data_IF_362348636521
#
_entry.id   IF_362348636521
#
_cell.length_a   1.000
_cell.length_b   1.000
_cell.length_c   1.000
_cell.angle_alpha   90.00
_cell.angle_beta   90.00
_cell.angle_gamma   90.00
#
_symmetry.space_group_name_H-M   'P 1'
#
loop_
_entity.id
_entity.type
_entity.pdbx_description
1 polymer ?
#
# COMPACT_ATOMS: atom_id res chain seq x y z
N UNK A 1 14.28 4.28 14.00
CA UNK A 1 13.27 4.51 14.67
C UNK A 1 12.11 5.18 14.39
N UNK A 2 10.57 5.42 14.11
CA UNK A 2 9.84 6.58 13.97
C UNK A 2 9.44 7.23 15.31
N UNK A 3 9.47 8.29 15.01
CA UNK A 3 9.11 9.37 15.91
C UNK A 3 7.83 9.07 16.69
N UNK A 4 7.06 9.40 17.69
CA UNK A 4 6.01 9.23 18.33
C UNK A 4 5.09 10.54 17.37
N UNK A 5 5.95 11.41 16.73
CA UNK A 5 5.21 12.79 15.81
C UNK A 5 4.64 11.71 15.00
N UNK A 6 6.07 11.32 13.93
CA UNK A 6 5.58 10.49 12.51
C UNK A 6 4.17 9.38 12.89
N UNK A 7 4.39 8.57 14.22
CA UNK A 7 3.44 7.78 14.09
C UNK A 7 2.10 7.91 14.50
N UNK A 8 1.84 9.50 14.92
CA UNK A 8 0.85 9.54 15.79
C UNK A 8 0.20 10.38 14.07
N UNK A 9 1.12 11.00 13.39
CA UNK A 9 0.68 11.97 12.33
C UNK A 9 0.02 10.89 10.55
N UNK A 10 0.80 9.52 11.09
CA UNK A 10 0.41 8.62 10.16
C UNK A 10 -0.93 7.80 10.04
N UNK A 11 -1.39 8.37 8.64
CA UNK A 11 -2.93 7.64 8.32
C UNK A 11 -3.00 6.39 9.19
N UNK A 12 -4.29 6.50 9.63
CA UNK A 12 -5.13 5.16 10.21
C UNK A 12 -5.71 4.26 9.85
N UNK A 13 -5.74 4.70 8.50
CA UNK A 13 -6.88 3.41 7.37
C UNK A 13 -6.46 4.81 6.14
N UNK A 14 -7.32 3.76 5.39
CA UNK A 14 -7.33 4.39 3.54
C UNK A 14 -8.43 2.86 3.01
N UNK A 15 -8.98 3.23 1.65
CA UNK A 15 -9.57 3.03 0.92
C UNK A 15 -9.44 2.26 -0.06
N UNK A 16 -9.29 0.83 -0.38
CA UNK A 16 -8.82 0.69 -1.81
C UNK A 16 -10.05 -0.52 -2.32
N UNK A 17 -10.40 -0.03 -3.44
CA UNK A 17 -11.62 -0.83 -4.19
C UNK A 17 -12.78 -1.11 -3.04
N UNK A 18 -13.34 -1.91 -3.32
CA UNK A 18 -14.81 -2.11 -2.11
C UNK A 18 -14.19 -2.43 -0.35
N UNK A 19 -13.16 -2.33 -0.34
CA UNK A 19 -12.62 -2.43 1.31
C UNK A 19 -11.60 -1.62 1.57
N UNK A 20 -12.07 -1.44 3.17
CA UNK A 20 -11.20 -0.37 4.17
C UNK A 20 -10.20 -0.79 5.00
N UNK A 21 -8.97 -0.78 4.48
CA UNK A 21 -7.52 -0.74 5.46
C UNK A 21 -7.51 -0.55 6.65
N UNK A 22 -7.16 -1.00 7.90
CA UNK A 22 -6.38 -0.34 8.98
C UNK A 22 -5.32 -0.30 9.00
N UNK A 23 -4.46 0.61 9.33
CA UNK A 23 -3.35 0.50 9.32
C UNK A 23 -3.08 0.99 11.19
N UNK A 24 -2.08 -0.43 11.70
CA UNK A 24 -1.42 -0.66 13.08
C UNK A 24 0.16 -0.33 13.13
N UNK A 25 0.13 -0.32 14.37
CA UNK A 25 2.29 -0.39 14.49
C UNK A 25 2.33 -1.45 15.29
N UNK A 26 2.86 -2.72 14.85
CA UNK A 26 3.11 -3.44 15.82
C UNK A 26 4.61 -4.09 15.64
N UNK A 27 5.48 -4.09 16.69
CA UNK A 27 6.91 -4.18 17.17
C UNK A 27 7.35 -5.67 17.21
N UNK A 28 6.16 -6.61 17.54
CA UNK A 28 6.04 -7.85 17.80
C UNK A 28 5.68 -8.85 16.70
N UNK A 29 5.39 -8.25 15.41
CA UNK A 29 5.34 -8.99 14.46
C UNK A 29 6.12 -8.60 13.43
N UNK A 30 7.41 -8.20 13.68
CA UNK A 30 8.30 -7.80 12.76
C UNK A 30 9.38 -9.90 12.74
N UNK A 31 8.61 -9.85 11.55
CA UNK A 31 8.63 -11.43 10.69
C UNK A 31 10.31 -10.92 9.95
N UNK A 32 11.06 -11.53 10.78
CA UNK A 32 12.83 -11.85 10.40
C UNK A 32 13.51 -10.64 9.87
N UNK A 33 13.61 -9.58 10.36
CA UNK A 33 14.54 -8.08 10.23
C UNK A 33 14.69 -7.50 9.10
N UNK A 34 12.97 -7.96 8.04
CA UNK A 34 14.06 -7.84 6.21
C UNK A 34 12.22 -7.13 5.95
N UNK A 35 11.48 -7.08 6.64
CA UNK A 35 10.10 -6.43 6.68
C UNK A 35 9.64 -5.23 7.19
N UNK A 36 9.55 -4.20 7.11
CA UNK A 36 9.32 -2.79 7.47
C UNK A 36 8.26 -2.53 7.69
N UNK A 37 7.39 -3.58 6.97
CA UNK A 37 5.29 -3.28 7.07
C UNK A 37 5.23 -4.82 6.65
N UNK A 38 3.62 -5.19 6.30
CA UNK A 38 2.78 -6.27 5.63
C UNK A 38 1.12 -5.82 5.74
N UNK A 39 1.08 -6.25 4.17
CA UNK A 39 -0.35 -6.24 4.07
C UNK A 39 -1.06 -7.24 4.14
N UNK A 40 -1.93 -7.68 5.41
CA UNK A 40 -2.97 -8.77 5.72
C UNK A 40 -3.87 -8.85 4.99
N UNK A 41 -3.84 -9.13 3.53
CA UNK A 41 -4.90 -8.65 2.67
C UNK A 41 -6.46 -9.57 3.15
N UNK A 42 -6.35 -10.73 4.08
CA UNK A 42 -7.60 -11.25 4.48
C UNK A 42 -8.26 -10.45 5.80
N UNK A 43 -7.32 -10.15 6.25
CA UNK A 43 -8.20 -9.03 7.50
C UNK A 43 -8.40 -7.87 7.37
N UNK A 44 -7.62 -7.04 5.74
CA UNK A 44 -7.55 -5.68 5.89
C UNK A 44 -6.88 -4.81 6.76
N UNK A 45 -5.57 -5.42 6.96
CA UNK A 45 -4.66 -4.78 8.03
C UNK A 45 -3.52 -4.55 7.41
N UNK A 46 -3.41 -3.41 7.34
CA UNK A 46 -1.47 -3.13 7.50
C UNK A 46 -0.91 -3.43 8.79
N UNK A 47 0.28 -3.57 8.92
CA UNK A 47 0.99 -3.38 9.87
C UNK A 47 2.51 -2.97 9.28
N UNK A 48 2.82 -1.79 10.44
CA UNK A 48 4.08 -0.89 9.91
C UNK A 48 4.80 -1.52 11.60
N UNK A 49 6.56 -1.60 11.63
CA UNK A 49 7.42 -1.31 11.85
C UNK A 49 8.09 0.06 12.80
N UNK A 50 7.60 -0.23 14.23
CA UNK A 50 7.94 1.29 14.42
C UNK A 50 9.56 1.51 14.67
N UNK A 51 10.26 0.51 14.53
CA UNK A 51 11.86 0.36 14.20
C UNK A 51 12.10 1.28 13.06
N UNK A 52 11.88 1.26 11.76
CA UNK A 52 11.82 2.10 10.51
C UNK A 52 12.32 3.39 10.74
N UNK A 53 12.59 4.27 10.39
CA UNK A 53 13.01 5.46 10.74
C UNK A 53 11.89 6.57 9.46
N UNK A 54 11.51 7.79 10.40
CA UNK A 54 10.44 8.85 9.91
C UNK A 54 10.44 8.52 8.29
N UNK A 55 11.75 8.89 7.76
CA UNK A 55 11.80 8.99 5.99
C UNK A 55 11.46 7.60 5.34
N UNK A 56 11.44 6.38 6.07
CA UNK A 56 11.44 5.32 5.45
C UNK A 56 9.01 5.05 5.60
N UNK A 57 9.57 5.04 6.42
CA UNK A 57 7.44 5.38 7.06
C UNK A 57 6.53 4.97 5.94
N UNK A 58 7.01 6.72 5.18
CA UNK A 58 5.89 6.94 3.79
C UNK A 58 5.83 5.87 2.49
N UNK A 59 7.46 5.27 2.53
CA UNK A 59 7.81 4.55 1.57
C UNK A 59 6.91 2.83 1.75
N UNK A 60 7.16 2.87 2.79
CA UNK A 60 6.96 1.42 3.44
C UNK A 60 5.64 1.93 3.09
N UNK A 61 4.33 2.53 4.06
CA UNK A 61 2.67 2.70 3.57
C UNK A 61 2.56 2.42 2.28
N UNK A 62 3.27 2.82 1.39
CA UNK A 62 2.53 3.14 0.22
C UNK A 62 3.07 2.05 -0.59
N UNK A 63 4.35 0.95 -0.40
CA UNK A 63 4.71 -0.01 -0.47
C UNK A 63 3.45 -1.05 -0.58
N UNK A 64 3.10 -1.32 0.99
CA UNK A 64 2.02 -1.93 1.33
C UNK A 64 0.42 -1.87 0.84
N UNK A 65 0.59 -0.69 0.65
CA UNK A 65 -1.35 0.07 0.21
C UNK A 65 -1.20 -0.21 -1.81
N UNK A 66 0.24 -0.63 -1.96
CA UNK A 66 0.02 -0.90 -3.73
C UNK A 66 -0.55 -2.86 -3.52
N UNK A 67 0.52 -3.16 -3.05
CA UNK A 67 -0.42 -4.79 -2.33
C UNK A 67 -1.90 -5.00 -1.90
N UNK A 68 -2.13 -3.90 -1.58
CA UNK A 68 -3.69 -4.03 -0.77
C UNK A 68 -4.33 -3.68 -2.09
N UNK A 69 -3.67 -3.19 -3.24
CA UNK A 69 -4.23 -2.32 -4.92
C UNK A 69 -4.25 -3.81 -5.22
N UNK A 70 -3.62 -4.61 -5.16
CA UNK A 70 -3.14 -5.56 -6.52
C UNK A 70 -4.25 -6.98 -5.72
N UNK A 71 -4.38 -7.04 -4.43
CA UNK A 71 -5.32 -7.34 -3.96
C UNK A 71 -6.85 -7.46 -4.49
N UNK A 72 -7.02 -6.13 -4.32
CA UNK A 72 -8.63 -5.72 -3.91
C UNK A 72 -9.04 -5.77 -6.06
N UNK A 73 -8.10 -5.44 -6.43
CA UNK A 73 -8.20 -6.07 -8.23
C UNK A 73 -7.78 -6.84 -8.50
N UNK A 74 -7.24 -7.92 -7.79
CA UNK A 74 -7.16 -9.23 -8.81
C UNK A 74 -5.94 -9.01 -9.07
N UNK A 75 -4.99 -8.30 -9.33
CA UNK A 75 -3.64 -8.30 -10.19
C UNK A 75 -2.73 -9.10 -9.99
N UNK A 76 -2.54 -10.50 -9.62
CA UNK A 76 -1.89 -11.74 -9.33
C UNK A 76 -0.70 -11.75 -9.81
N UNK A 77 -0.18 -11.05 -10.57
CA UNK A 77 1.19 -11.28 -11.60
C UNK A 77 1.91 -10.07 -11.61
N UNK A 78 2.97 -9.40 -11.36
CA UNK A 78 3.71 -8.07 -11.96
C UNK A 78 4.95 -8.61 -12.78
N UNK A 79 4.77 -9.64 -12.96
CA UNK A 79 5.95 -10.11 -14.44
C UNK A 79 5.05 -10.43 -15.75
N UNK A 80 5.31 -9.95 -16.89
CA UNK A 80 4.61 -10.06 -17.84
C UNK A 80 3.98 -9.21 -18.69
N UNK A 81 3.68 -9.45 -19.91
CA UNK A 81 1.98 -8.77 -20.18
C UNK A 81 1.07 -9.99 -20.62
N UNK A 82 -0.17 -9.84 -20.46
CA UNK A 82 -1.36 -10.75 -21.16
C UNK A 82 -1.57 -10.16 -22.39
N UNK A 83 -1.86 -10.77 -23.38
CA UNK A 83 -2.68 -11.00 -24.36
C UNK A 83 -4.10 -11.42 -24.76
N UNK A 84 -4.40 -10.57 -25.19
CA UNK A 84 -6.28 -11.17 -25.34
C UNK A 84 -6.15 -11.86 -26.45
N UNK A 85 -7.66 -12.74 -26.94
CA UNK A 85 -7.66 -13.39 -27.77
C UNK A 85 -7.63 -12.54 -29.01
N UNK A 86 -7.33 -11.40 -29.43
CA UNK A 86 -7.06 -10.82 -30.64
C UNK A 86 -6.41 -9.89 -30.29
N UNK A 87 -4.79 -10.46 -29.93
CA UNK A 87 -3.39 -10.16 -29.73
C UNK A 87 -3.02 -8.78 -29.47
N UNK A 88 -3.79 -8.39 -28.48
CA UNK A 88 -3.67 -6.91 -27.36
C UNK A 88 -3.08 -7.47 -26.53
N UNK A 89 -1.85 -6.74 -26.74
CA UNK A 89 -1.30 -6.75 -25.31
C UNK A 89 -1.89 -5.82 -24.23
N UNK A 90 -2.25 -5.88 -23.32
CA UNK A 90 -2.74 -5.56 -21.94
C UNK A 90 -1.79 -5.39 -21.16
N UNK A 91 -0.66 -4.55 -20.95
CA UNK A 91 0.08 -3.74 -19.90
C UNK A 91 -0.45 -3.99 -19.03
N UNK A 92 0.29 -4.33 -17.55
CA UNK A 92 -0.78 -4.14 -16.08
C UNK A 92 -0.31 -2.85 -15.94
N UNK A 93 0.39 -2.23 -16.17
CA UNK A 93 0.06 -0.47 -15.92
C UNK A 93 -0.98 0.12 -16.26
N UNK A 94 -1.62 -0.39 -17.34
CA UNK A 94 -3.52 -0.36 -17.82
C UNK A 94 -3.99 -0.30 -16.60
N UNK A 95 -3.76 -1.63 -16.27
CA UNK A 95 -5.05 -2.46 -15.17
C UNK A 95 -4.65 -1.76 -14.01
N UNK A 96 -3.62 -1.23 -13.72
CA UNK A 96 -3.47 -0.22 -12.37
C UNK A 96 -3.73 0.97 -12.62
N UNK A 97 -3.59 1.31 -13.76
CA UNK A 97 -4.16 2.90 -13.43
C UNK A 97 -5.02 3.57 -13.35
N UNK A 98 -6.32 2.78 -13.72
CA UNK A 98 -7.40 2.77 -13.03
C UNK A 98 -7.79 2.50 -11.94
N UNK A 99 -7.49 1.75 -11.49
CA UNK A 99 -7.15 1.04 -9.90
C UNK A 99 -6.41 2.89 -9.06
N UNK A 100 -5.32 3.04 -9.38
CA UNK A 100 -4.51 3.69 -8.63
C UNK A 100 -5.42 5.17 -8.75
N UNK A 101 -5.96 5.19 -9.93
CA UNK A 101 -6.70 6.59 -9.84
C UNK A 101 -7.45 7.02 -8.96
N UNK A 102 -8.39 5.85 -8.73
CA UNK A 102 -9.60 5.64 -7.99
C UNK A 102 -8.89 5.31 -6.46
N UNK A 103 -8.17 4.79 -6.32
CA UNK A 103 -7.64 4.73 -5.12
C UNK A 103 -6.80 6.33 -4.32
N UNK A 104 -6.09 7.04 -5.52
CA UNK A 104 -5.84 8.31 -5.27
C UNK A 104 -6.97 9.47 -4.81
N UNK A 105 -8.10 9.47 -5.25
CA UNK A 105 -9.26 10.18 -5.39
C UNK A 105 -10.11 10.07 -4.28
N UNK A 106 -9.93 8.82 -3.98
CA UNK A 106 -10.68 8.18 -2.27
C UNK A 106 -10.10 8.69 -1.49
N UNK A 107 -8.85 8.93 -1.70
CA UNK A 107 -8.11 9.10 -0.19
C UNK A 107 -6.90 10.07 -0.47
N UNK A 108 -7.79 11.73 -0.56
CA UNK A 108 -7.22 12.91 -0.23
C UNK A 108 -5.83 13.14 0.98
N UNK A 109 -6.74 12.28 2.09
CA UNK A 109 -5.84 12.60 3.53
C UNK A 109 -4.44 11.69 2.94
N UNK A 110 -4.19 10.61 2.60
CA UNK A 110 -2.92 9.99 2.70
C UNK A 110 -2.34 10.11 1.53
N UNK A 111 -2.87 10.89 0.34
CA UNK A 111 -1.94 11.82 -1.10
C UNK A 111 -1.21 13.04 -0.34
N UNK A 112 -2.17 13.65 0.63
CA UNK A 112 -1.55 14.90 1.30
C UNK A 112 -0.20 14.68 1.74
N UNK A 113 -0.56 13.86 3.02
CA UNK A 113 0.49 12.87 4.11
C UNK A 113 1.93 12.35 2.82
N UNK A 114 1.74 11.69 1.91
CA UNK A 114 2.36 10.89 1.14
C UNK A 114 3.47 11.91 0.36
N UNK A 115 2.48 13.47 0.26
CA UNK A 115 3.42 14.21 -0.44
C UNK A 115 4.10 15.32 0.34
N UNK A 116 3.94 15.19 1.62
CA UNK A 116 4.66 16.35 2.75
C UNK A 116 5.85 15.76 2.96
N UNK A 117 6.41 14.69 3.25
CA UNK A 117 7.61 13.46 3.52
C UNK A 117 8.52 14.35 2.43
N UNK A 118 9.46 14.83 2.88
CA UNK A 118 10.44 15.34 1.76
C UNK A 118 11.60 14.85 2.77
#
# INVERSE_FOLDING_TARGET
MATEKAIAETPKEFVCGPYRYTIDFDGEASYDYSYLGVCLNRSRRIKLDPRQSDTELPQTLLHEAIHALGGAYEIKEWRGHTTDAAGNVTDKIDLMASALLQFIRVNPKLVEWLSKTR
#
